data_IF_158910429402
#
_entry.id   IF_158910429402
#
_cell.length_a   1.000
_cell.length_b   1.000
_cell.length_c   1.000
_cell.angle_alpha   90.00
_cell.angle_beta   90.00
_cell.angle_gamma   90.00
#
_symmetry.space_group_name_H-M   'P 1'
#
loop_
_entity.id
_entity.type
_entity.pdbx_description
1 polymer ?
#
# COMPACT_ATOMS: atom_id res chain seq x y z
N UNK A 1 -32.17 -43.73 -37.13
CA UNK A 1 -32.53 -44.77 -36.02
C UNK A 1 -32.95 -43.45 -34.93
N UNK A 2 -34.25 -43.76 -34.15
CA UNK A 2 -34.64 -42.88 -33.23
C UNK A 2 -34.36 -43.11 -32.25
N UNK A 3 -33.92 -42.58 -31.20
CA UNK A 3 -33.83 -42.57 -29.55
C UNK A 3 -33.66 -41.58 -28.89
N UNK A 4 -34.37 -40.63 -28.40
CA UNK A 4 -34.17 -40.11 -26.82
C UNK A 4 -35.52 -40.38 -26.69
N UNK A 5 -35.85 -40.91 -25.44
CA UNK A 5 -37.25 -41.34 -24.29
C UNK A 5 -37.05 -40.97 -23.08
N UNK A 6 -37.61 -40.16 -22.25
CA UNK A 6 -37.98 -40.00 -20.78
C UNK A 6 -38.25 -38.79 -20.40
N UNK A 7 -39.28 -37.95 -20.04
CA UNK A 7 -39.99 -38.28 -19.40
C UNK A 7 -40.22 -37.75 -17.88
N UNK A 8 -40.73 -36.43 -17.51
CA UNK A 8 -41.83 -36.10 -17.22
C UNK A 8 -42.52 -36.02 -16.17
N UNK A 9 -42.94 -34.80 -15.42
CA UNK A 9 -43.55 -34.76 -14.05
C UNK A 9 -42.58 -33.76 -13.07
N UNK A 10 -42.76 -33.04 -12.31
CA UNK A 10 -44.39 -32.44 -11.54
C UNK A 10 -44.22 -30.91 -11.55
N UNK A 11 -45.47 -30.62 -12.20
CA UNK A 11 -46.41 -30.07 -11.80
C UNK A 11 -46.18 -28.39 -10.97
N UNK A 12 -47.43 -27.81 -11.46
CA UNK A 12 -47.86 -26.38 -11.27
C UNK A 12 -48.36 -26.21 -10.01
N UNK A 13 -47.83 -24.59 -9.53
CA UNK A 13 -48.99 -24.07 -8.74
C UNK A 13 -49.04 -22.59 -8.88
N UNK A 14 -49.99 -21.83 -9.08
CA UNK A 14 -50.26 -20.35 -9.91
C UNK A 14 -50.49 -19.79 -8.81
N UNK A 15 -50.20 -18.77 -7.88
CA UNK A 15 -50.42 -17.75 -7.80
C UNK A 15 -50.32 -16.30 -7.81
N UNK A 16 -51.24 -15.65 -8.16
CA UNK A 16 -51.14 -13.92 -8.34
C UNK A 16 -50.57 -12.80 -7.99
N UNK A 17 -50.50 -12.05 -9.72
CA UNK A 17 -49.92 -11.02 -9.87
C UNK A 17 -50.57 -9.41 -8.65
N UNK A 18 -49.85 -9.68 -8.09
CA UNK A 18 -50.63 -8.08 -7.28
C UNK A 18 -49.41 -7.05 -8.05
N UNK A 19 -49.96 -6.14 -8.82
CA UNK A 19 -49.40 -4.93 -9.41
C UNK A 19 -49.45 -3.79 -7.96
N UNK A 20 -48.38 -3.69 -7.62
CA UNK A 20 -47.96 -2.40 -6.79
C UNK A 20 -46.96 -1.64 -7.48
N UNK A 21 -47.36 -0.82 -7.67
CA UNK A 21 -46.55 0.49 -7.89
C UNK A 21 -46.05 0.91 -7.05
N UNK A 22 -44.75 0.29 -6.67
CA UNK A 22 -43.67 1.11 -5.61
C UNK A 22 -42.47 2.02 -6.44
N UNK A 23 -42.29 3.31 -5.96
CA UNK A 23 -41.46 3.66 -7.38
C UNK A 23 -39.98 3.01 -7.52
N UNK A 24 -39.32 2.55 -8.60
CA UNK A 24 -38.53 2.43 -8.74
C UNK A 24 -37.55 3.37 -8.31
N UNK A 25 -37.00 3.72 -7.53
CA UNK A 25 -35.31 4.43 -7.01
C UNK A 25 -34.83 3.78 -7.43
N UNK A 26 -34.21 4.17 -8.81
CA UNK A 26 -32.84 3.09 -9.14
C UNK A 26 -31.60 2.95 -8.09
N UNK A 27 -31.85 1.81 -7.57
CA UNK A 27 -30.62 1.09 -6.80
C UNK A 27 -29.22 1.57 -7.51
N UNK A 28 -28.65 2.45 -7.24
CA UNK A 28 -27.81 3.33 -8.02
C UNK A 28 -26.41 1.93 -7.41
N UNK A 29 -26.48 1.02 -8.36
CA UNK A 29 -24.89 0.37 -8.46
C UNK A 29 -23.90 0.87 -8.61
N UNK A 30 -23.34 1.09 -7.22
CA UNK A 30 -22.02 1.41 -7.45
C UNK A 30 -20.93 0.78 -8.13
N UNK A 31 -21.02 1.16 -9.42
CA UNK A 31 -19.76 1.11 -9.96
C UNK A 31 -18.64 0.87 -8.94
N UNK A 32 -17.75 -0.25 -8.55
CA UNK A 32 -17.03 -0.07 -7.74
C UNK A 32 -15.77 0.04 -8.97
N UNK A 33 -15.47 1.08 -9.57
CA UNK A 33 -14.45 1.19 -10.11
C UNK A 33 -13.39 0.65 -9.58
N UNK A 34 -12.85 -0.31 -9.49
CA UNK A 34 -11.59 -0.68 -8.85
C UNK A 34 -10.63 0.50 -9.34
N UNK A 35 -10.43 1.02 -8.43
CA UNK A 35 -8.88 2.03 -8.29
C UNK A 35 -7.83 1.68 -8.97
N UNK A 36 -7.47 1.18 -10.57
CA UNK A 36 -6.36 0.80 -10.86
C UNK A 36 -5.22 1.52 -9.83
N UNK A 37 -4.17 0.66 -8.95
CA UNK A 37 -3.34 1.26 -8.39
C UNK A 37 -2.07 1.92 -9.22
N UNK A 38 -1.81 3.01 -9.95
CA UNK A 38 -0.49 3.15 -10.61
C UNK A 38 0.57 3.84 -10.32
N UNK A 39 1.63 2.90 -10.43
CA UNK A 39 2.77 3.36 -10.05
C UNK A 39 3.31 4.85 -10.30
N UNK A 40 3.33 5.67 -10.08
CA UNK A 40 3.67 7.15 -10.76
C UNK A 40 4.94 8.04 -9.63
N UNK A 41 6.22 9.10 -10.13
CA UNK A 41 6.31 9.68 -9.26
C UNK A 41 5.92 10.44 -8.32
N UNK A 42 6.69 10.84 -7.18
CA UNK A 42 5.94 11.45 -5.82
C UNK A 42 5.62 12.84 -6.22
N UNK A 43 4.38 13.46 -6.25
CA UNK A 43 4.24 14.60 -6.17
C UNK A 43 4.18 15.71 -4.86
N UNK A 44 4.11 17.10 -4.81
CA UNK A 44 4.03 17.59 -3.74
C UNK A 44 2.81 17.89 -3.40
N UNK A 45 1.86 17.31 -3.70
CA UNK A 45 0.37 16.59 -2.82
C UNK A 45 -0.08 15.76 -3.00
N UNK A 46 0.78 14.57 -2.88
CA UNK A 46 0.89 13.16 -1.96
C UNK A 46 0.93 13.22 -0.58
N UNK A 47 -0.13 13.03 0.44
CA UNK A 47 -0.31 13.47 1.70
C UNK A 47 0.55 12.96 2.42
N UNK A 48 1.82 12.07 2.23
CA UNK A 48 2.76 11.34 2.61
C UNK A 48 3.56 11.91 2.66
N UNK A 49 4.28 12.95 1.77
CA UNK A 49 5.10 14.41 1.74
C UNK A 49 5.11 14.87 3.25
N UNK A 50 5.82 14.95 4.19
CA UNK A 50 6.52 15.74 5.07
C UNK A 50 7.65 14.68 6.18
N UNK A 51 7.72 15.56 7.54
CA UNK A 51 8.51 14.75 8.13
C UNK A 51 7.94 14.00 9.08
N UNK A 52 8.01 12.87 9.65
CA UNK A 52 7.31 12.15 10.37
C UNK A 52 8.18 11.20 11.74
N UNK A 53 7.90 12.01 12.93
CA UNK A 53 8.60 10.99 14.12
C UNK A 53 7.94 10.22 14.66
N UNK A 54 8.46 9.28 14.73
CA UNK A 54 8.13 7.41 15.43
C UNK A 54 8.10 7.55 17.02
N UNK A 55 6.74 7.56 17.43
CA UNK A 55 6.68 7.64 19.10
C UNK A 55 7.84 6.63 20.01
N UNK A 56 7.46 5.30 19.12
CA UNK A 56 8.40 4.03 20.04
C UNK A 56 9.74 3.74 19.77
N UNK A 57 10.28 3.69 18.55
CA UNK A 57 12.13 4.13 18.23
C UNK A 57 12.45 5.01 18.29
N UNK A 58 12.00 6.06 18.56
CA UNK A 58 12.28 8.00 18.31
C UNK A 58 12.90 7.37 16.54
N UNK A 59 12.14 6.65 15.50
CA UNK A 59 12.79 6.69 13.85
C UNK A 59 12.25 8.52 13.89
N UNK A 60 12.75 8.96 12.48
CA UNK A 60 12.11 10.27 12.17
C UNK A 60 12.06 9.53 10.25
N UNK A 61 11.46 9.66 10.05
CA UNK A 61 11.03 10.06 8.38
C UNK A 61 10.55 10.94 7.86
N UNK A 62 11.81 11.49 6.59
CA UNK A 62 11.62 12.48 5.73
C UNK A 62 11.75 11.99 4.31
N UNK A 63 10.17 12.36 4.02
CA UNK A 63 9.55 12.45 2.78
C UNK A 63 9.27 13.30 2.21
N UNK A 64 10.20 13.44 1.15
CA UNK A 64 10.08 14.51 0.10
C UNK A 64 9.52 14.36 -1.27
N UNK A 65 9.40 15.02 -2.72
CA UNK A 65 9.18 14.63 -3.98
C UNK A 65 11.05 13.93 -4.72
N UNK A 66 11.84 14.18 -4.14
CA UNK A 66 12.90 13.42 -4.65
C UNK A 66 13.72 12.41 -3.70
N UNK A 67 13.56 12.50 -2.32
CA UNK A 67 14.69 11.76 -1.05
C UNK A 67 13.31 11.23 -0.37
N UNK A 68 13.61 10.18 -0.07
CA UNK A 68 13.22 9.78 1.38
C UNK A 68 14.77 9.39 2.87
N UNK A 69 14.83 9.44 3.65
CA UNK A 69 15.60 9.65 4.84
C UNK A 69 14.81 8.68 5.83
N UNK A 70 15.41 7.86 6.32
CA UNK A 70 15.37 7.14 7.81
C UNK A 70 16.26 7.93 8.31
N UNK A 71 16.07 8.33 10.09
CA UNK A 71 16.94 8.36 10.74
C UNK A 71 16.81 7.04 12.03
N UNK A 72 17.54 6.68 12.56
CA UNK A 72 17.87 6.00 13.98
C UNK A 72 18.05 6.67 14.69
N UNK A 73 17.47 6.90 16.51
CA UNK A 73 17.67 7.38 17.46
C UNK A 73 18.31 6.47 18.48
N UNK A 74 19.63 6.54 18.61
CA UNK A 74 19.89 5.92 19.51
C UNK A 74 21.01 6.90 20.09
N UNK A 75 20.95 7.80 21.43
CA UNK A 75 21.61 9.33 21.43
C UNK A 75 21.95 9.66 20.55
N UNK A 76 20.70 10.46 19.76
CA UNK A 76 20.72 11.35 18.72
C UNK A 76 20.10 10.60 17.71
N UNK A 77 19.81 11.23 16.87
CA UNK A 77 19.29 11.15 15.43
C UNK A 77 20.56 10.76 14.45
N UNK A 78 20.58 9.69 14.30
CA UNK A 78 21.27 9.33 13.33
C UNK A 78 20.25 8.91 12.06
N UNK A 79 21.27 9.51 10.47
CA UNK A 79 20.67 8.89 8.96
C UNK A 79 21.57 7.77 9.02
N UNK A 80 20.42 6.60 8.94
CA UNK A 80 20.48 5.07 8.79
C UNK A 80 20.52 5.20 7.44
N UNK A 81 19.60 5.64 6.69
CA UNK A 81 19.80 5.47 5.60
C UNK A 81 19.17 6.56 4.29
N UNK A 82 19.03 6.55 3.03
CA UNK A 82 18.80 7.60 2.51
C UNK A 82 18.58 7.08 1.19
N UNK A 83 17.47 7.49 0.40
CA UNK A 83 17.53 7.24 -0.93
C UNK A 83 16.75 8.32 -1.77
N UNK A 84 16.62 8.49 -3.41
CA UNK A 84 15.97 8.89 -4.33
C UNK A 84 15.07 8.61 -4.67
N UNK A 85 14.75 8.95 -5.77
CA UNK A 85 14.19 8.77 -7.32
C UNK A 85 12.48 7.74 -6.56
N UNK A 86 11.74 8.72 -6.07
CA UNK A 86 10.38 8.29 -4.99
C UNK A 86 9.61 8.17 -6.29
N UNK A 87 9.26 6.99 -6.43
CA UNK A 87 7.90 6.60 -6.86
C UNK A 87 6.43 6.34 -5.92
N UNK A 88 5.38 5.88 -5.66
CA UNK A 88 4.22 6.47 -5.21
C UNK A 88 2.97 5.03 -5.96
N UNK A 89 2.19 4.46 -5.23
CA UNK A 89 1.44 3.74 -5.53
C UNK A 89 0.20 3.41 -4.16
N UNK A 90 -0.52 4.68 -4.46
CA UNK A 90 -1.55 4.80 -3.24
C UNK A 90 -2.88 3.18 -3.86
N UNK A 91 -2.73 2.57 -2.28
CA UNK A 91 -3.66 1.58 -2.58
C UNK A 91 -5.24 2.04 -2.21
N UNK A 92 -5.44 3.34 -1.29
CA UNK A 92 -6.44 3.74 -0.51
C UNK A 92 -6.00 5.12 -0.28
N UNK A 93 -6.81 6.12 0.19
CA UNK A 93 -6.56 7.61 0.46
C UNK A 93 -6.21 8.09 1.85
N UNK A 94 -5.36 6.40 2.69
CA UNK A 94 -4.67 6.69 3.72
C UNK A 94 -3.92 5.46 3.57
N UNK A 95 -3.54 4.79 2.87
CA UNK A 95 -2.85 3.34 2.61
C UNK A 95 -2.21 3.66 1.33
N UNK A 96 -0.75 3.34 0.82
CA UNK A 96 -0.01 2.78 0.13
C UNK A 96 1.68 2.60 -0.16
N UNK A 97 2.15 2.59 -0.87
CA UNK A 97 3.53 2.31 -0.80
C UNK A 97 4.55 3.41 -1.46
N UNK A 98 5.58 3.62 -0.59
CA UNK A 98 6.60 4.70 -1.29
C UNK A 98 7.76 3.64 -1.98
N UNK A 99 8.12 3.64 -3.48
CA UNK A 99 9.39 3.18 -3.51
C UNK A 99 10.61 4.69 -3.73
N UNK A 100 11.74 3.39 -3.68
CA UNK A 100 12.92 4.96 -3.82
C UNK A 100 14.43 3.73 -4.08
N UNK A 101 15.63 4.48 -4.48
CA UNK A 101 16.63 3.76 -4.86
C UNK A 101 17.73 4.09 -3.59
N UNK A 102 18.40 3.47 -3.25
CA UNK A 102 19.41 3.64 -2.33
C UNK A 102 20.63 4.11 -3.29
N UNK A 103 21.30 5.81 -2.49
CA UNK A 103 21.53 6.61 -3.14
C UNK A 103 22.69 6.65 -2.34
N UNK A 104 23.21 6.42 -1.17
CA UNK A 104 24.90 6.80 -0.35
C UNK A 104 24.87 5.24 0.44
N UNK A 105 26.14 4.95 -0.42
CA UNK A 105 26.85 4.08 0.01
C UNK A 105 27.11 3.54 1.51
N UNK A 106 27.58 5.09 2.24
CA UNK A 106 28.05 4.74 3.71
C UNK A 106 26.89 4.95 4.12
N UNK A 107 25.14 4.39 3.99
CA UNK A 107 24.03 5.07 4.59
C UNK A 107 23.05 4.00 3.57
N UNK A 108 23.77 2.54 3.73
CA UNK A 108 22.82 1.46 3.71
C UNK A 108 22.48 1.07 4.35
N UNK A 109 21.09 0.47 4.84
CA UNK A 109 20.57 -1.21 6.23
C UNK A 109 20.27 -1.99 5.16
N UNK A 110 20.02 -2.96 5.78
CA UNK A 110 19.95 -4.46 4.99
C UNK A 110 20.71 -5.30 4.16
N UNK A 111 21.63 -5.25 4.31
CA UNK A 111 22.11 -5.99 2.92
C UNK A 111 21.71 -5.54 1.22
N UNK A 112 21.58 -4.28 1.05
CA UNK A 112 20.85 -3.81 -0.23
C UNK A 112 22.46 -3.02 -0.81
N UNK A 113 22.29 -2.68 -1.72
CA UNK A 113 23.46 -1.79 -2.77
C UNK A 113 23.24 -0.58 -3.26
N UNK A 114 23.75 -0.01 -3.44
CA UNK A 114 24.11 1.73 -4.34
C UNK A 114 22.89 1.23 -5.65
N UNK A 115 21.58 2.09 -5.84
CA UNK A 115 21.20 1.65 -7.22
C UNK A 115 20.07 1.01 -6.70
N UNK A 116 20.18 0.15 -5.90
CA UNK A 116 18.50 -0.84 -5.76
C UNK A 116 17.70 -0.36 -5.19
N UNK A 117 16.40 -0.47 -5.27
CA UNK A 117 15.15 -0.02 -4.93
C UNK A 117 14.68 -0.84 -3.64
N UNK A 118 13.84 -0.21 -2.60
CA UNK A 118 13.65 -0.08 -1.57
C UNK A 118 12.24 0.23 -1.71
N UNK A 119 11.50 -0.26 -0.67
CA UNK A 119 9.89 -0.36 -0.21
C UNK A 119 9.40 0.40 0.91
N UNK A 120 8.87 1.45 1.80
CA UNK A 120 7.90 1.69 2.45
C UNK A 120 6.77 1.81 2.38
N UNK A 121 5.65 0.72 3.53
CA UNK A 121 4.21 0.45 3.18
C UNK A 121 3.91 1.46 4.60
N UNK A 122 3.14 2.59 3.76
CA UNK A 122 2.29 3.49 4.72
C UNK A 122 0.82 2.99 5.07
N UNK A 123 0.05 3.11 6.23
CA UNK A 123 -1.14 3.56 6.35
C UNK A 123 -1.68 3.96 7.98
N UNK A 124 -3.17 3.68 7.76
CA UNK A 124 -3.81 5.19 8.81
C UNK A 124 -3.33 6.41 8.62
N UNK A 125 -3.01 6.78 7.16
CA UNK A 125 -2.84 8.21 7.32
C UNK A 125 -3.48 9.34 7.27
N UNK A 126 -2.98 10.30 8.16
CA UNK A 126 -4.13 11.43 8.37
C UNK A 126 -3.20 12.63 8.56
N UNK A 127 -3.95 13.77 8.75
CA UNK A 127 -3.38 15.02 8.48
C UNK A 127 -1.39 15.00 9.47
N UNK A 128 -2.15 14.56 10.69
CA UNK A 128 -0.98 14.75 11.49
C UNK A 128 -0.17 13.32 12.17
N UNK A 129 -0.92 12.32 11.63
CA UNK A 129 -0.33 10.66 11.91
C UNK A 129 -0.39 9.99 10.50
N UNK A 130 0.70 9.10 10.86
CA UNK A 130 0.78 8.00 9.70
C UNK A 130 1.29 6.71 10.63
N UNK A 131 1.26 5.43 9.99
CA UNK A 131 1.73 4.38 10.34
C UNK A 131 3.20 3.85 9.48
N UNK A 132 4.12 3.28 9.79
CA UNK A 132 5.02 3.52 8.30
C UNK A 132 5.64 1.65 8.63
N UNK A 133 5.64 1.15 7.84
CA UNK A 133 5.96 -0.21 8.33
C UNK A 133 7.67 0.03 6.50
N UNK A 134 8.39 -0.50 7.33
CA UNK A 134 9.84 -0.71 6.46
C UNK A 134 10.02 -1.87 5.94
N UNK A 135 10.26 -2.23 4.23
CA UNK A 135 10.46 -3.41 3.86
C UNK A 135 11.92 -4.18 4.62
N UNK A 136 11.52 -5.58 5.34
CA UNK A 136 12.21 -6.03 5.91
C UNK A 136 12.43 -7.64 5.69
N UNK A 137 13.16 -7.99 5.52
CA UNK A 137 12.95 -9.77 4.77
C UNK A 137 14.62 -10.24 4.67
N UNK A 138 14.56 -11.21 4.02
CA UNK A 138 16.38 -11.76 3.53
C UNK A 138 17.17 -10.80 2.48
N UNK A 139 15.75 -10.31 1.56
CA UNK A 139 16.23 -9.46 0.61
C UNK A 139 16.42 -7.91 0.64
N UNK A 140 17.38 -7.32 0.48
CA UNK A 140 17.72 -5.80 1.12
C UNK A 140 17.12 -5.11 0.66
N UNK A 141 17.31 -5.45 -1.33
CA UNK A 141 16.38 -4.46 -2.35
C UNK A 141 16.31 -5.12 -3.62
N UNK A 142 15.93 -4.33 -4.61
CA UNK A 142 15.29 -5.37 -5.93
C UNK A 142 16.44 -4.38 -7.08
N UNK A 143 16.32 -4.68 -8.11
CA UNK A 143 17.23 -4.19 -9.28
C UNK A 143 16.84 -3.26 -10.03
N UNK A 144 15.13 -3.73 -9.96
CA UNK A 144 14.25 -2.58 -11.05
C UNK A 144 13.07 -2.52 -10.22
N UNK A 145 12.40 -1.14 -10.65
CA UNK A 145 11.30 -0.68 -9.86
C UNK A 145 9.94 -1.78 -9.94
N UNK A 146 10.39 -2.24 -10.80
CA UNK A 146 9.32 -3.46 -11.22
C UNK A 146 9.03 -4.55 -10.38
N UNK A 147 10.80 -4.62 -9.94
CA UNK A 147 10.78 -6.10 -8.95
C UNK A 147 10.42 -5.68 -7.56
N UNK A 148 11.06 -4.46 -7.24
CA UNK A 148 10.51 -3.87 -6.07
C UNK A 148 9.24 -3.87 -5.77
N UNK A 149 8.29 -3.46 -6.70
CA UNK A 149 6.59 -3.39 -6.88
C UNK A 149 6.11 -4.73 -6.30
N UNK A 150 6.60 -5.98 -6.79
CA UNK A 150 6.21 -7.29 -6.84
C UNK A 150 6.72 -7.92 -5.77
N UNK A 151 7.93 -7.66 -5.42
CA UNK A 151 8.16 -8.36 -3.59
C UNK A 151 8.29 -7.79 -2.93
N UNK A 152 8.43 -6.69 -2.60
CA UNK A 152 8.09 -6.04 -1.13
C UNK A 152 6.59 -5.52 -1.01
N UNK A 153 5.95 -6.55 -0.48
CA UNK A 153 4.70 -5.67 -0.07
C UNK A 153 3.91 -6.78 1.35
N UNK A 154 2.88 -6.48 1.51
CA UNK A 154 2.41 -7.00 3.02
C UNK A 154 2.67 -8.56 2.66
N UNK A 155 1.49 -8.85 1.80
CA UNK A 155 1.22 -9.97 1.24
C UNK A 155 2.27 -11.34 0.89
N UNK A 156 3.47 -10.49 0.75
CA UNK A 156 4.83 -11.30 0.74
C UNK A 156 5.43 -11.48 2.36
N UNK A 157 4.95 -10.77 3.20
CA UNK A 157 5.81 -10.78 4.81
C UNK A 157 6.90 -9.72 4.34
N UNK A 158 7.56 -8.93 3.82
CA UNK A 158 8.61 -7.94 3.86
C UNK A 158 7.78 -6.59 4.79
N UNK A 159 6.40 -6.63 5.00
CA UNK A 159 6.32 -5.31 5.48
C UNK A 159 5.05 -5.94 6.21
N UNK A 160 4.22 -5.31 7.20
CA UNK A 160 3.20 -5.78 8.21
C UNK A 160 2.43 -4.55 9.27
N UNK A 161 1.01 -4.55 9.25
CA UNK A 161 0.50 -3.88 9.40
C UNK A 161 0.07 -4.40 11.20
N UNK A 162 1.08 -5.09 11.68
CA UNK A 162 1.12 -6.05 13.06
C UNK A 162 1.65 -4.99 13.93
N UNK A 163 1.29 -4.93 14.80
CA UNK A 163 2.14 -3.96 16.14
C UNK A 163 3.01 -4.52 16.89
N UNK A 164 4.14 -3.83 16.76
CA UNK A 164 5.42 -3.60 16.73
C UNK A 164 6.28 -3.59 15.59
N UNK A 165 5.52 -4.04 14.63
CA UNK A 165 6.33 -4.06 13.08
C UNK A 165 6.31 -3.03 12.18
N UNK A 166 5.85 -1.78 12.62
CA UNK A 166 5.72 -0.48 12.01
C UNK A 166 5.87 0.19 13.49
N UNK A 167 6.39 1.84 12.25
CA UNK A 167 6.40 3.09 13.38
C UNK A 167 5.40 3.91 13.74
N UNK A 168 4.89 3.59 14.73
CA UNK A 168 3.65 4.80 14.91
C UNK A 168 3.96 6.14 14.55
N UNK A 169 3.57 7.04 13.92
CA UNK A 169 4.36 8.72 13.37
C UNK A 169 3.11 9.71 13.65
N UNK A 170 3.86 10.89 14.59
CA UNK A 170 3.17 11.65 14.23
C UNK A 170 4.30 13.01 13.70
N UNK A 171 3.65 14.01 12.87
CA UNK A 171 4.13 14.67 11.68
C UNK A 171 4.86 16.02 12.85
N UNK A 172 6.02 16.42 12.03
CA UNK A 172 6.69 17.36 12.61
C UNK A 172 6.43 18.74 12.20
#
# INVERSE_FOLDING_TARGET
MKNLKFSRLFAAALVVACLALTGCKPETEEVLVEKVSIVRPVDSSDKIIGNWRGQEYSDKFEITTSNYNNYYSYNGDVLYYTTNNLYIREIDETSGYVYSQFYDGDKIGYNATVGQWYAIYYFDLTEDAVKISQAAGPKGGCDTLKEVVEEFTVELGYMSEQEGKYSTCSRE
#
